data_IF_691491489553
#
_entry.id   IF_691491489553
#
_cell.length_a   1.000
_cell.length_b   1.000
_cell.length_c   1.000
_cell.angle_alpha   90.00
_cell.angle_beta   90.00
_cell.angle_gamma   90.00
#
_symmetry.space_group_name_H-M   'P 1'
#
loop_
_entity.id
_entity.type
_entity.pdbx_description
1 polymer ?
#
# COMPACT_ATOMS: atom_id res chain seq x y z
N UNK A 1 24.93 9.20 12.72
CA UNK A 1 23.52 8.72 13.08
C UNK A 1 23.27 7.75 13.46
N UNK A 2 23.42 7.13 14.27
CA UNK A 2 23.28 5.94 15.00
C UNK A 2 22.47 4.86 14.64
N UNK A 3 22.58 3.91 13.85
CA UNK A 3 21.36 2.66 13.54
C UNK A 3 20.39 2.99 14.84
N UNK A 4 20.62 2.47 15.89
CA UNK A 4 19.14 2.68 17.03
C UNK A 4 18.65 4.05 16.68
N UNK A 5 19.36 5.19 16.76
CA UNK A 5 18.78 6.61 17.26
C UNK A 5 17.97 6.34 15.92
N UNK A 6 17.96 6.23 13.98
CA UNK A 6 17.41 6.01 13.35
C UNK A 6 15.85 5.37 13.18
N UNK A 7 16.53 3.81 13.80
CA UNK A 7 15.22 3.21 14.41
C UNK A 7 14.29 3.36 15.19
N UNK A 8 14.31 3.98 16.39
CA UNK A 8 13.83 4.70 17.52
C UNK A 8 12.88 5.57 16.93
N UNK A 9 13.25 6.85 15.77
CA UNK A 9 12.47 7.37 15.32
C UNK A 9 11.63 7.09 14.28
N UNK A 10 12.13 6.05 13.68
CA UNK A 10 10.69 5.29 12.62
C UNK A 10 9.95 4.61 13.11
N UNK A 11 10.51 4.10 14.46
CA UNK A 11 9.30 3.32 15.15
C UNK A 11 8.12 4.23 15.74
N UNK A 12 8.93 5.63 16.33
CA UNK A 12 8.15 6.88 16.89
C UNK A 12 7.11 7.15 15.73
N UNK A 13 7.47 7.20 14.45
CA UNK A 13 6.86 7.70 13.65
C UNK A 13 5.77 6.57 13.16
N UNK A 14 6.12 5.89 13.01
CA UNK A 14 4.90 4.64 12.66
C UNK A 14 3.92 4.66 13.53
N UNK A 15 4.44 4.55 15.14
CA UNK A 15 3.36 4.11 16.01
C UNK A 15 2.48 5.40 15.86
N UNK A 16 3.09 6.83 15.39
CA UNK A 16 2.11 7.99 15.42
C UNK A 16 1.47 8.10 14.25
N UNK A 17 1.48 7.61 13.25
CA UNK A 17 1.29 7.06 12.05
C UNK A 17 -0.25 6.28 12.15
N UNK A 18 -0.10 4.94 12.75
CA UNK A 18 -1.22 3.86 13.75
C UNK A 18 -2.17 4.52 13.92
N UNK A 19 -1.59 5.97 15.10
CA UNK A 19 -2.51 6.27 15.79
C UNK A 19 -3.25 7.30 15.11
N UNK A 20 -3.06 8.25 14.16
CA UNK A 20 -3.57 9.27 13.55
C UNK A 20 -4.80 8.60 12.34
N UNK A 21 -4.10 7.11 11.78
CA UNK A 21 -5.07 6.75 11.07
C UNK A 21 -6.32 6.09 11.46
N UNK A 22 -5.82 5.50 12.95
CA UNK A 22 -7.00 4.93 13.84
C UNK A 22 -8.01 6.01 14.24
N UNK A 23 -7.60 6.98 14.59
CA UNK A 23 -8.63 8.10 14.89
C UNK A 23 -8.79 8.97 13.82
N UNK A 24 -8.96 9.22 12.80
CA UNK A 24 -9.39 9.43 11.54
C UNK A 24 -10.55 8.61 11.21
N UNK A 25 -10.31 7.21 11.23
CA UNK A 25 -11.02 5.82 11.03
C UNK A 25 -12.04 6.19 11.83
N UNK A 26 -12.23 6.10 12.83
CA UNK A 26 -13.32 5.96 14.06
C UNK A 26 -13.85 7.62 14.03
N UNK A 27 -13.03 8.78 13.61
CA UNK A 27 -13.95 10.04 13.36
C UNK A 27 -14.57 10.34 12.21
N UNK A 28 -14.33 8.99 11.03
CA UNK A 28 -15.03 9.11 9.66
C UNK A 28 -16.50 8.57 9.57
N UNK A 29 -16.25 6.84 10.35
CA UNK A 29 -17.25 6.41 10.99
C UNK A 29 -18.40 6.71 12.03
N UNK A 30 -17.76 7.78 13.04
CA UNK A 30 -18.82 8.47 13.69
C UNK A 30 -19.55 9.49 12.35
N UNK A 31 -18.82 10.14 11.63
CA UNK A 31 -19.07 10.93 10.84
C UNK A 31 -20.38 10.71 9.79
N UNK A 32 -19.95 9.14 9.04
CA UNK A 32 -21.07 8.90 7.89
C UNK A 32 -21.38 7.65 7.72
N UNK A 33 -21.04 6.41 9.27
CA UNK A 33 -21.57 5.64 9.86
C UNK A 33 -20.63 4.36 9.38
N UNK A 34 -20.51 3.34 9.95
CA UNK A 34 -20.36 1.87 9.10
C UNK A 34 -19.69 1.80 7.77
N UNK A 35 -21.02 2.01 7.63
CA UNK A 35 -21.34 1.36 6.03
C UNK A 35 -20.68 1.77 5.25
N UNK A 36 -20.89 3.23 4.98
CA UNK A 36 -19.89 4.45 4.18
C UNK A 36 -18.51 4.34 4.30
N UNK A 37 -18.13 3.65 5.37
CA UNK A 37 -16.51 4.06 5.76
C UNK A 37 -16.15 2.50 4.66
N UNK A 38 -16.78 1.31 5.91
CA UNK A 38 -16.90 0.08 4.80
C UNK A 38 -16.58 -0.30 3.58
N UNK A 39 -17.65 0.98 2.51
CA UNK A 39 -17.70 0.98 1.31
C UNK A 39 -16.22 1.40 0.71
N UNK A 40 -15.72 2.82 1.51
CA UNK A 40 -14.61 3.21 1.16
C UNK A 40 -13.47 2.40 1.00
N UNK A 41 -13.13 1.44 2.38
CA UNK A 41 -12.11 0.64 2.61
C UNK A 41 -12.08 -0.22 1.43
N UNK A 42 -13.34 -1.07 1.38
CA UNK A 42 -13.53 -2.31 0.08
C UNK A 42 -13.23 -1.65 -1.29
N UNK A 43 -13.62 -0.43 -1.36
CA UNK A 43 -12.90 -0.47 -2.57
C UNK A 43 -11.81 0.11 -2.76
N UNK A 44 -11.07 0.68 -1.57
CA UNK A 44 -9.78 1.08 -1.94
C UNK A 44 -8.86 -0.01 -1.80
N UNK A 45 -9.28 -1.18 -1.32
CA UNK A 45 -9.35 -2.57 -1.36
C UNK A 45 -8.69 -2.89 -2.81
N UNK A 46 -10.25 -3.43 -3.26
CA UNK A 46 -10.16 -3.45 -4.52
C UNK A 46 -9.26 -2.72 -5.75
N UNK A 47 -9.14 -1.87 -5.10
CA UNK A 47 -8.03 -0.92 -6.23
C UNK A 47 -6.77 -1.14 -6.25
N UNK A 48 -6.42 -1.26 -4.93
CA UNK A 48 -4.96 -1.99 -4.38
C UNK A 48 -4.59 -3.01 -5.06
N UNK A 49 -5.83 -4.32 -4.78
CA UNK A 49 -5.52 -5.62 -6.04
C UNK A 49 -5.33 -5.56 -7.20
N UNK A 50 -6.24 -4.83 -7.98
CA UNK A 50 -5.97 -4.85 -9.23
C UNK A 50 -4.80 -3.75 -9.62
N UNK A 51 -4.11 -2.77 -8.86
CA UNK A 51 -3.13 -2.53 -9.65
C UNK A 51 -2.03 -3.36 -9.34
N UNK A 52 -1.65 -4.36 -8.39
CA UNK A 52 -1.01 -5.61 -8.01
C UNK A 52 -0.51 -6.18 -9.04
N UNK A 53 -2.36 -6.94 -9.36
CA UNK A 53 -1.93 -7.73 -10.63
C UNK A 53 -1.81 -7.36 -11.96
N UNK A 54 -1.65 -5.94 -12.30
CA UNK A 54 -1.55 -4.96 -13.20
C UNK A 54 -0.43 -4.46 -13.48
N UNK A 55 0.03 -4.75 -12.27
CA UNK A 55 1.98 -4.20 -12.55
C UNK A 55 2.66 -5.67 -12.42
N UNK A 56 2.46 -6.83 -12.12
CA UNK A 56 2.86 -8.12 -12.10
C UNK A 56 2.71 -9.15 -13.71
N UNK A 57 1.40 -8.32 -14.66
CA UNK A 57 1.76 -8.77 -15.77
C UNK A 57 2.34 -8.12 -16.50
N UNK A 58 2.54 -6.43 -15.87
CA UNK A 58 3.04 -5.77 -16.90
C UNK A 58 4.82 -6.13 -16.77
N UNK A 59 4.89 -6.32 -15.80
CA UNK A 59 6.07 -7.28 -15.00
C UNK A 59 6.83 -8.28 -16.03
N UNK A 60 5.80 -9.48 -15.59
CA UNK A 60 5.65 -10.74 -16.44
C UNK A 60 6.11 -10.29 -18.23
N UNK A 61 5.45 -9.29 -18.60
CA UNK A 61 5.68 -9.04 -20.27
C UNK A 61 6.79 -8.88 -20.53
N UNK A 62 7.47 -7.54 -19.66
CA UNK A 62 8.92 -7.20 -19.45
C UNK A 62 10.04 -8.21 -19.73
N UNK A 63 9.42 -9.37 -18.65
CA UNK A 63 10.52 -10.04 -18.20
C UNK A 63 10.41 -11.35 -19.69
N UNK A 64 9.11 -11.68 -20.24
CA UNK A 64 9.22 -11.80 -21.28
C UNK A 64 10.15 -10.84 -22.55
N UNK A 65 10.14 -9.91 -23.11
CA UNK A 65 10.96 -9.45 -24.16
C UNK A 65 12.34 -9.44 -23.89
N UNK A 66 12.50 -9.29 -22.37
CA UNK A 66 14.31 -9.04 -22.00
C UNK A 66 14.56 -10.63 -22.51
N UNK A 67 13.96 -11.72 -22.12
CA UNK A 67 14.54 -13.21 -22.22
C UNK A 67 14.36 -13.14 -23.82
N UNK A 68 13.66 -12.53 -24.99
CA UNK A 68 13.79 -12.94 -26.39
C UNK A 68 14.65 -12.30 -26.70
N UNK A 69 15.22 -10.68 -26.04
CA UNK A 69 16.02 -10.28 -26.79
C UNK A 69 17.54 -10.70 -26.47
N UNK A 70 17.74 -11.25 -24.81
CA UNK A 70 19.03 -12.12 -24.86
C UNK A 70 18.98 -13.54 -25.21
N UNK A 71 17.84 -14.00 -25.95
CA UNK A 71 18.25 -15.39 -26.64
C UNK A 71 18.20 -14.76 -28.19
N UNK A 72 18.58 -13.48 -28.71
CA UNK A 72 19.11 -13.68 -29.72
C UNK A 72 20.30 -12.63 -30.26
N UNK A 73 21.34 -13.02 -29.27
CA UNK A 73 22.56 -12.74 -29.00
C UNK A 73 23.37 -13.88 -28.95
#
# INVERSE_FOLDING_TARGET
MDIEKKLKIRNFISVALIVFMTFSYIRLVLRDGITQVGFLYTAMYVLSVGITIFSWFYQWRTNQIIKRSQSHI
#
